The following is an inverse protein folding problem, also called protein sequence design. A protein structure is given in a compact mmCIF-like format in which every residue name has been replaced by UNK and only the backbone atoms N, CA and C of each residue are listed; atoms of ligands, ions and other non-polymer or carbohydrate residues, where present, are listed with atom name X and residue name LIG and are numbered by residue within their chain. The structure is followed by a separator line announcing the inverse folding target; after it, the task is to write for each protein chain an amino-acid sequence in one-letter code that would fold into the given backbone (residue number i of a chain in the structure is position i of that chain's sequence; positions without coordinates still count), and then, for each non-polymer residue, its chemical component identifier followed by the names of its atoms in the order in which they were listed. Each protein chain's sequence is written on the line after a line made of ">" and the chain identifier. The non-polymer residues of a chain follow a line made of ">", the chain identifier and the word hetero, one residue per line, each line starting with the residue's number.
data_IF_346930441796
#
_entry.id   IF_346930441796
#
_cell.length_a   1.000
_cell.length_b   1.000
_cell.length_c   1.000
_cell.angle_alpha   90.00
_cell.angle_beta   90.00
_cell.angle_gamma   90.00
#
_symmetry.space_group_name_H-M   'P 1'
#
loop_
_entity.id
_entity.type
_entity.pdbx_description
1 polymer ?
#
# COMPACT_ATOMS: atom_id res chain seq x y z
N UNK A 1 6.39 -19.75 -26.06
CA UNK A 1 5.90 -19.04 -26.79
C UNK A 1 7.27 -17.72 -26.71
N UNK A 2 7.75 -17.79 -27.80
CA UNK A 2 8.61 -16.99 -27.94
C UNK A 2 8.06 -15.90 -29.05
N UNK A 3 8.21 -14.48 -29.11
CA UNK A 3 8.08 -13.83 -29.81
C UNK A 3 7.77 -12.12 -29.36
N UNK A 4 7.67 -11.80 -28.04
CA UNK A 4 7.45 -10.36 -27.65
C UNK A 4 7.91 -9.98 -27.20
N UNK A 5 9.10 -10.12 -27.28
CA UNK A 5 10.49 -9.59 -26.59
C UNK A 5 11.54 -8.50 -27.11
N UNK A 6 11.25 -8.24 -28.37
CA UNK A 6 12.07 -7.35 -29.16
C UNK A 6 11.10 -5.97 -29.39
N UNK A 7 10.18 -5.90 -28.98
CA UNK A 7 8.99 -4.83 -29.33
C UNK A 7 9.33 -3.46 -28.21
N UNK A 8 10.09 -3.97 -27.16
CA UNK A 8 9.91 -2.94 -26.19
C UNK A 8 11.31 -1.90 -26.11
N UNK A 9 12.31 -2.88 -26.39
CA UNK A 9 13.49 -1.96 -26.68
C UNK A 9 13.49 -0.84 -27.49
N UNK A 10 12.98 -1.24 -28.91
CA UNK A 10 12.65 -0.15 -29.70
C UNK A 10 11.77 0.79 -29.53
N UNK A 11 10.96 0.50 -28.91
CA UNK A 11 9.60 1.65 -28.50
C UNK A 11 10.01 2.41 -27.47
N UNK A 12 10.79 2.21 -26.59
CA UNK A 12 11.66 3.52 -25.71
C UNK A 12 12.63 3.98 -26.30
N UNK A 13 13.48 3.49 -27.38
CA UNK A 13 14.02 4.43 -28.09
C UNK A 13 13.67 4.98 -29.10
N UNK A 14 12.52 5.02 -29.71
CA UNK A 14 11.46 6.02 -30.61
C UNK A 14 10.61 6.67 -30.10
N UNK A 15 10.23 6.16 -28.75
CA UNK A 15 9.12 7.37 -28.47
C UNK A 15 10.16 8.56 -27.52
N UNK A 16 11.07 8.56 -27.12
CA UNK A 16 11.99 9.04 -26.44
C UNK A 16 12.33 10.79 -27.76
N UNK A 17 12.47 10.36 -28.82
CA UNK A 17 12.47 11.32 -29.99
C UNK A 17 11.68 12.24 -30.37
N UNK A 18 10.34 11.31 -30.31
CA UNK A 18 9.23 11.78 -31.69
C UNK A 18 7.93 11.97 -29.97
N UNK A 19 7.79 13.04 -29.14
CA UNK A 19 6.28 13.52 -28.76
C UNK A 19 6.93 14.72 -27.67
N UNK A 20 5.94 15.75 -27.93
CA UNK A 20 6.14 16.76 -27.17
C UNK A 20 4.32 17.34 -27.01
N UNK A 21 3.70 16.15 -26.36
CA UNK A 21 2.20 16.48 -26.58
C UNK A 21 2.06 15.83 -25.24
N UNK A 22 1.00 17.09 -24.75
CA UNK A 22 0.46 17.09 -23.76
C UNK A 22 -0.58 15.78 -23.31
N UNK A 23 -0.56 14.76 -23.82
CA UNK A 23 -1.49 13.81 -23.24
C UNK A 23 -0.36 12.93 -22.34
N UNK A 24 -0.38 12.64 -21.01
CA UNK A 24 0.34 12.05 -20.04
C UNK A 24 0.26 10.58 -19.70
N UNK A 25 1.13 10.04 -20.56
CA UNK A 25 1.04 8.41 -21.22
C UNK A 25 1.57 8.18 -19.52
N UNK A 26 0.44 6.88 -19.21
CA UNK A 26 0.97 6.27 -17.92
C UNK A 26 2.31 5.58 -17.86
N UNK A 27 3.23 5.70 -17.04
CA UNK A 27 4.15 4.79 -16.68
C UNK A 27 3.77 3.55 -16.06
N UNK A 28 2.77 3.49 -14.95
CA UNK A 28 2.25 2.68 -14.44
C UNK A 28 1.99 1.74 -15.18
N UNK A 29 1.29 1.43 -16.79
CA UNK A 29 0.89 0.39 -17.33
C UNK A 29 2.39 -0.14 -18.07
N UNK A 30 3.09 0.57 -18.18
CA UNK A 30 4.62 0.17 -18.24
C UNK A 30 5.43 -0.36 -17.27
N UNK A 31 5.01 -0.21 -16.23
CA UNK A 31 6.03 -1.31 -15.41
C UNK A 31 4.55 -2.12 -14.46
N UNK A 32 3.70 -2.08 -14.84
CA UNK A 32 2.80 -3.08 -14.82
C UNK A 32 2.87 -4.56 -15.60
N UNK A 33 3.28 -3.75 -17.38
CA UNK A 33 3.56 -5.22 -17.88
C UNK A 33 4.96 -5.78 -17.07
N UNK A 34 5.94 -5.04 -16.90
CA UNK A 34 7.26 -5.14 -16.86
C UNK A 34 7.50 -6.55 -15.63
N UNK A 35 6.65 -6.08 -14.22
CA UNK A 35 6.47 -6.91 -12.72
C UNK A 35 5.89 -8.79 -13.51
N UNK A 36 5.51 -8.79 -14.88
CA UNK A 36 5.21 -10.11 -15.16
C UNK A 36 6.43 -10.66 -16.14
N UNK A 37 7.96 -10.35 -16.13
CA UNK A 37 9.27 -10.35 -16.78
C UNK A 37 10.16 -10.82 -15.90
N UNK A 38 9.94 -12.10 -15.02
CA UNK A 38 11.05 -12.52 -13.80
C UNK A 38 12.36 -13.11 -14.44
N UNK A 39 12.79 -11.93 -15.53
CA UNK A 39 14.06 -12.39 -16.46
C UNK A 39 15.24 -11.04 -15.28
N UNK A 40 16.31 -11.44 -15.25
CA UNK A 40 17.38 -10.68 -14.99
C UNK A 40 18.23 -10.10 -15.97
N UNK A 41 17.77 -10.42 -17.23
CA UNK A 41 18.05 -9.29 -18.56
C UNK A 41 17.40 -8.32 -18.47
N UNK A 42 16.15 -7.69 -18.04
CA UNK A 42 15.81 -6.27 -18.18
C UNK A 42 15.83 -5.64 -17.25
N UNK A 43 16.09 -5.86 -16.06
CA UNK A 43 17.10 -5.37 -14.66
C UNK A 43 18.67 -4.58 -15.09
N UNK A 44 19.16 -5.71 -15.38
CA UNK A 44 20.93 -4.85 -15.89
C UNK A 44 20.64 -4.13 -17.06
N UNK A 45 19.50 -3.88 -17.85
CA UNK A 45 19.68 -3.09 -18.80
C UNK A 45 18.98 -1.59 -18.61
N UNK A 46 18.17 -1.40 -17.65
CA UNK A 46 17.59 -0.24 -16.92
C UNK A 46 18.71 0.20 -15.49
N UNK A 47 19.47 -1.09 -15.53
CA UNK A 47 20.64 -0.21 -14.64
C UNK A 47 21.24 0.25 -15.35
N UNK A 48 21.62 -0.49 -16.18
CA UNK A 48 23.13 0.21 -17.41
C UNK A 48 22.24 1.22 -17.62
N UNK A 49 21.36 1.70 -18.34
CA UNK A 49 20.64 3.10 -18.96
C UNK A 49 20.75 4.33 -17.84
N UNK A 50 20.43 3.61 -16.37
CA UNK A 50 20.18 4.89 -15.33
C UNK A 50 21.96 5.04 -15.11
N UNK A 51 22.96 4.04 -15.35
CA UNK A 51 24.28 4.13 -14.92
C UNK A 51 24.89 4.72 -16.39
N UNK A 52 24.34 4.86 -17.75
CA UNK A 52 25.14 5.40 -18.82
C UNK A 52 24.42 6.81 -18.70
N UNK A 53 23.31 6.92 -18.36
CA UNK A 53 22.57 8.57 -17.77
C UNK A 53 23.66 9.37 -17.08
N UNK A 54 23.55 8.70 -15.91
CA UNK A 54 24.62 9.12 -14.44
C UNK A 54 26.24 9.41 -15.20
N UNK A 55 26.83 8.71 -15.76
CA UNK A 55 27.90 8.78 -15.96
C UNK A 55 29.02 10.10 -16.22
N UNK A 56 28.57 11.65 -15.76
CA UNK A 56 28.62 12.28 -16.01
C UNK A 56 29.01 13.31 -14.81
N UNK A 57 28.07 12.08 -13.73
CA UNK A 57 28.38 13.03 -12.36
C UNK A 57 28.02 12.21 -11.44
N UNK A 58 29.18 11.25 -10.61
CA UNK A 58 28.43 10.07 -9.56
C UNK A 58 27.85 10.54 -8.50
N UNK A 59 26.95 10.58 -8.14
CA UNK A 59 25.51 10.62 -7.03
C UNK A 59 24.40 11.87 -7.82
N UNK A 60 24.19 11.88 -9.05
CA UNK A 60 22.60 12.70 -9.69
C UNK A 60 21.97 11.76 -10.62
N UNK A 61 20.35 11.67 -9.69
CA UNK A 61 19.78 11.15 -10.54
C UNK A 61 19.04 12.10 -11.57
N UNK A 62 19.10 11.78 -13.00
CA UNK A 62 18.08 12.22 -14.15
C UNK A 62 16.77 12.33 -13.31
N UNK A 63 15.97 13.59 -13.73
CA UNK A 63 14.93 14.16 -13.21
C UNK A 63 13.82 13.20 -14.16
N UNK A 64 14.25 12.47 -15.05
CA UNK A 64 13.33 11.68 -15.53
C UNK A 64 13.12 9.58 -14.83
N UNK A 65 14.35 9.89 -14.33
CA UNK A 65 14.57 8.89 -13.29
C UNK A 65 14.10 8.64 -11.89
N UNK A 66 13.90 10.21 -11.20
CA UNK A 66 13.38 10.62 -10.40
C UNK A 66 11.96 10.21 -10.03
N UNK A 67 11.38 11.04 -11.42
CA UNK A 67 10.05 10.99 -11.68
C UNK A 67 9.68 9.54 -11.26
N UNK A 68 10.22 8.71 -12.33
CA UNK A 68 9.66 7.36 -12.64
C UNK A 68 9.74 6.43 -11.26
N UNK A 69 10.92 7.07 -10.40
CA UNK A 69 10.68 6.02 -9.17
C UNK A 69 10.11 6.26 -8.26
N UNK A 70 9.79 7.73 -7.95
CA UNK A 70 8.28 8.57 -7.41
C UNK A 70 6.84 7.58 -8.07
N UNK A 71 6.53 7.83 -9.38
CA UNK A 71 5.60 7.02 -9.51
C UNK A 71 5.27 5.45 -9.55
N UNK A 72 6.69 4.63 -9.43
CA UNK A 72 6.51 3.74 -9.20
C UNK A 72 5.78 3.34 -7.82
N UNK A 73 6.87 4.04 -7.20
CA UNK A 73 6.59 3.90 -5.84
C UNK A 73 5.13 4.20 -5.08
N UNK A 74 4.69 5.06 -5.55
CA UNK A 74 3.27 5.53 -5.66
C UNK A 74 2.21 5.28 -6.03
N UNK A 75 3.01 4.36 -7.31
CA UNK A 75 1.65 3.37 -8.31
C UNK A 75 1.17 2.22 -6.92
N UNK A 76 2.59 1.44 -7.12
CA UNK A 76 2.85 0.52 -5.68
C UNK A 76 1.84 0.29 -4.74
N UNK A 77 2.13 1.48 -3.83
CA UNK A 77 1.25 2.01 -2.81
C UNK A 77 -0.34 2.38 -2.77
N UNK A 78 -0.74 3.28 -4.20
CA UNK A 78 -2.13 2.51 -4.76
C UNK A 78 -2.41 1.46 -4.71
N UNK A 79 -2.03 0.54 -5.35
CA UNK A 79 -2.15 -0.57 -5.86
C UNK A 79 -2.73 -1.19 -4.34
N UNK A 80 -1.75 -1.72 -3.44
CA UNK A 80 -1.68 -1.96 -2.23
C UNK A 80 -3.22 -1.65 -1.67
N UNK A 81 -3.18 0.48 -1.60
CA UNK A 81 -4.02 0.36 -0.52
C UNK A 81 -5.61 0.18 -1.48
N UNK A 82 -5.89 0.31 -2.55
CA UNK A 82 -7.43 -0.46 -3.54
C UNK A 82 -7.21 -1.72 -3.12
N UNK A 83 -6.09 -2.73 -3.28
CA UNK A 83 -6.80 -4.13 -2.74
C UNK A 83 -7.35 -4.55 -1.34
N UNK A 84 -6.66 -3.40 -0.37
CA UNK A 84 -7.36 -4.01 1.02
C UNK A 84 -8.69 -2.98 1.37
N UNK A 85 -8.77 -1.93 0.60
CA UNK A 85 -10.18 -1.42 0.68
C UNK A 85 -11.43 -2.27 -0.20
N UNK A 86 -10.54 -3.18 -0.92
CA UNK A 86 -11.92 -3.73 -1.73
C UNK A 86 -11.83 -5.32 -0.63
N UNK A 87 -10.94 -5.90 -0.40
CA UNK A 87 -10.97 -6.66 0.70
C UNK A 87 -11.66 -6.51 2.14
N UNK A 88 -11.94 -5.02 2.02
CA UNK A 88 -12.02 -4.44 3.26
C UNK A 88 -13.83 -4.06 2.83
N UNK A 89 -14.27 -3.90 2.18
CA UNK A 89 -15.51 -3.98 2.29
C UNK A 89 -16.51 -5.02 1.70
N UNK A 90 -15.64 -5.91 1.09
CA UNK A 90 -16.41 -7.52 0.68
C UNK A 90 -16.58 -7.67 2.12
N UNK A 91 -15.21 -7.72 2.77
CA UNK A 91 -15.91 -8.70 3.97
C UNK A 91 -16.75 -8.09 5.27
N UNK A 92 -17.05 -6.41 4.99
CA UNK A 92 -17.85 -5.78 5.80
C UNK A 92 -19.64 -6.20 5.07
N UNK A 93 -19.59 -6.57 3.56
CA UNK A 93 -20.42 -6.66 3.14
C UNK A 93 -21.01 -7.94 3.73
N UNK A 94 -20.24 -9.21 3.95
CA UNK A 94 -20.20 -10.58 3.99
C UNK A 94 -20.48 -10.53 5.77
N UNK A 95 -20.04 -9.85 6.90
CA UNK A 95 -19.75 -9.51 8.31
C UNK A 95 -21.28 -9.11 8.57
N UNK A 96 -22.02 -7.83 8.17
CA UNK A 96 -23.30 -7.59 7.51
C UNK A 96 -24.21 -8.47 7.29
N UNK A 97 -24.18 -9.40 6.25
CA UNK A 97 -24.98 -10.05 6.34
C UNK A 97 -25.37 -11.32 7.23
N UNK A 98 -24.04 -11.46 7.81
CA UNK A 98 -23.85 -12.91 8.54
C UNK A 98 -25.10 -11.93 10.17
N UNK A 99 -24.34 -10.89 10.52
CA UNK A 99 -25.01 -10.35 11.46
C UNK A 99 -26.41 -10.23 11.49
N UNK A 100 -26.62 -9.82 10.25
CA UNK A 100 -28.44 -9.20 10.09
C UNK A 100 -29.24 -11.01 10.23
N UNK A 101 -28.54 -12.06 9.74
CA UNK A 101 -29.31 -13.18 10.08
C UNK A 101 -29.89 -14.42 10.72
N UNK A 102 -28.50 -13.49 12.03
CA UNK A 102 -29.08 -14.19 13.20
C UNK A 102 -29.60 -13.85 14.59
N UNK A 103 -29.90 -14.82 14.84
CA UNK A 103 -31.37 -14.64 15.78
C UNK A 103 -30.41 -13.74 17.40
N UNK A 104 -30.97 -13.40 17.49
CA UNK A 104 -30.16 -12.92 19.03
C UNK A 104 -29.63 -13.79 20.54
N UNK A 105 -30.07 -15.11 20.26
CA UNK A 105 -30.17 -16.11 20.99
C UNK A 105 -28.89 -16.75 20.54
N UNK A 106 -28.71 -16.88 19.43
CA UNK A 106 -27.44 -17.67 19.04
C UNK A 106 -26.02 -17.07 18.69
N UNK A 107 -25.78 -16.00 19.49
CA UNK A 107 -24.70 -15.61 19.80
C UNK A 107 -23.24 -15.93 19.80
N UNK A 108 -23.23 -17.16 20.23
CA UNK A 108 -21.93 -18.15 19.87
C UNK A 108 -21.19 -19.02 18.41
N UNK A 109 -23.26 -19.14 17.87
CA UNK A 109 -22.62 -19.43 16.56
C UNK A 109 -22.71 -18.25 15.51
N UNK A 110 -23.12 -17.14 16.28
CA UNK A 110 -23.05 -15.65 15.29
C UNK A 110 -20.82 -15.28 15.56
N UNK A 111 -20.50 -15.30 16.50
CA UNK A 111 -19.26 -15.37 16.54
C UNK A 111 -18.34 -16.28 16.05
N UNK A 112 -18.64 -17.60 16.00
CA UNK A 112 -17.72 -18.22 14.72
C UNK A 112 -18.02 -18.37 13.68
N UNK A 113 -19.29 -18.05 13.24
CA UNK A 113 -19.39 -17.19 11.83
C UNK A 113 -18.54 -16.14 11.42
N UNK A 114 -18.39 -15.02 12.30
CA UNK A 114 -17.71 -13.54 11.85
C UNK A 114 -16.78 -13.96 12.10
N UNK A 115 -16.13 -14.85 12.80
CA UNK A 115 -14.30 -15.22 13.35
C UNK A 115 -13.36 -15.58 11.83
N UNK A 116 -14.44 -16.25 10.45
CA UNK A 116 -13.55 -16.48 9.87
C UNK A 116 -13.08 -15.42 8.83
N UNK A 117 -14.77 -14.71 7.93
CA UNK A 117 -13.90 -13.44 7.38
C UNK A 117 -13.31 -12.73 8.52
N UNK A 118 -13.27 -12.08 9.64
CA UNK A 118 -12.15 -11.29 10.12
C UNK A 118 -11.07 -11.75 10.06
N UNK A 119 -10.73 -13.26 10.14
CA UNK A 119 -9.10 -13.75 10.03
C UNK A 119 -9.10 -13.22 8.63
N UNK A 120 -9.68 -14.06 7.80
CA UNK A 120 -9.49 -13.93 5.91
C UNK A 120 -8.89 -12.04 5.49
N UNK A 121 -10.02 -11.43 6.41
CA UNK A 121 -9.63 -9.77 6.22
C UNK A 121 -8.39 -9.55 6.47
N UNK A 122 -7.87 -9.59 8.11
CA UNK A 122 -6.17 -9.22 8.55
C UNK A 122 -5.15 -10.01 7.68
N UNK A 123 -5.46 -11.24 6.87
CA UNK A 123 -4.25 -12.36 6.41
C UNK A 123 -4.21 -11.21 5.24
N UNK A 124 -5.36 -11.01 4.30
CA UNK A 124 -5.25 -10.31 2.91
C UNK A 124 -4.30 -9.17 3.15
N UNK A 125 -4.71 -8.01 4.56
CA UNK A 125 -4.02 -6.90 4.54
C UNK A 125 -2.64 -7.09 4.83
N UNK A 126 -2.02 -8.08 5.80
CA UNK A 126 -0.94 -8.35 5.72
C UNK A 126 -0.02 -9.02 4.47
N UNK A 127 -0.84 -9.70 3.53
CA UNK A 127 -0.47 -10.12 2.75
C UNK A 127 -0.13 -8.82 1.72
N UNK A 128 -1.27 -8.10 1.54
CA UNK A 128 -0.76 -6.97 0.53
C UNK A 128 0.33 -5.73 1.03
N UNK A 129 0.55 -5.80 2.18
CA UNK A 129 1.55 -4.86 3.17
C UNK A 129 3.15 -5.43 2.65
N UNK A 130 3.11 -6.95 2.70
CA UNK A 130 3.77 -7.74 2.23
C UNK A 130 4.45 -7.83 1.05
N UNK A 131 3.96 -7.82 -0.09
CA UNK A 131 3.41 -7.84 -1.53
C UNK A 131 4.14 -6.75 -1.84
N UNK A 132 3.26 -5.81 -1.53
CA UNK A 132 3.57 -4.41 -1.78
C UNK A 132 4.73 -3.61 -1.42
N UNK A 133 5.04 -4.40 -0.17
CA UNK A 133 6.30 -4.30 0.37
C UNK A 133 7.59 -4.26 -0.39
N UNK A 134 7.61 -5.53 -0.61
CA UNK A 134 9.10 -6.29 -1.61
C UNK A 134 9.18 -5.16 -3.08
N UNK A 135 7.40 -5.17 -3.44
CA UNK A 135 7.53 -5.08 -5.29
C UNK A 135 8.03 -3.04 -4.85
N UNK A 136 7.72 -2.28 -3.93
CA UNK A 136 8.57 -0.93 -3.92
C UNK A 136 9.38 -1.23 -3.45
N UNK A 137 10.26 -1.86 -2.60
CA UNK A 137 11.41 -1.81 -2.31
C UNK A 137 12.37 -1.97 -3.53
N UNK A 138 12.06 -3.21 -4.45
CA UNK A 138 12.27 -3.73 -5.85
C UNK A 138 12.68 -2.07 -6.68
N UNK A 139 11.53 -1.50 -6.80
CA UNK A 139 11.61 -0.42 -7.65
C UNK A 139 12.59 0.76 -6.73
N UNK A 140 12.74 0.80 -5.24
CA UNK A 140 13.78 1.91 -4.97
C UNK A 140 15.46 1.48 -5.13
N UNK A 141 15.13 0.43 -5.31
CA UNK A 141 16.74 -0.37 -5.15
C UNK A 141 16.80 -0.14 -6.85
N UNK A 142 16.41 -0.12 -7.38
CA UNK A 142 16.10 -0.19 -9.19
C UNK A 142 17.04 1.39 -9.39
N UNK A 143 16.45 2.21 -8.60
CA UNK A 143 16.67 3.74 -8.91
C UNK A 143 17.52 4.43 -7.42
N UNK A 144 18.46 3.66 -7.23
CA UNK A 144 19.18 4.05 -6.18
C UNK A 144 19.02 4.79 -4.84
N UNK A 145 17.56 4.82 -4.23
CA UNK A 145 16.77 5.44 -3.81
C UNK A 145 17.31 4.74 -2.53
N UNK A 146 18.37 4.50 -1.83
CA UNK A 146 18.57 3.43 -0.55
C UNK A 146 18.20 4.15 0.77
N UNK A 147 17.91 5.31 0.97
CA UNK A 147 16.86 5.92 2.39
C UNK A 147 15.92 5.84 1.88
N UNK A 148 15.28 5.69 1.26
CA UNK A 148 13.79 5.30 0.85
C UNK A 148 13.63 4.17 0.89
N UNK A 149 14.41 3.57 0.29
CA UNK A 149 13.74 2.01 0.62
C UNK A 149 14.20 1.25 2.20
N UNK A 150 15.04 1.85 2.75
CA UNK A 150 14.95 1.44 4.67
C UNK A 150 13.93 1.81 5.21
N UNK A 151 13.66 3.60 4.67
CA UNK A 151 12.37 3.90 5.40
C UNK A 151 11.15 3.30 5.20
N UNK A 152 10.86 2.91 3.85
CA UNK A 152 10.12 2.07 3.13
C UNK A 152 9.83 0.64 4.25
N UNK A 153 10.88 -0.29 4.44
CA UNK A 153 11.07 -0.92 5.42
C UNK A 153 10.70 -0.64 7.07
N UNK A 154 11.16 0.01 6.99
CA UNK A 154 10.82 0.50 8.56
C UNK A 154 9.29 0.59 8.72
N UNK A 155 8.51 1.24 7.50
CA UNK A 155 7.16 1.89 7.87
C UNK A 155 6.23 0.69 7.73
N UNK A 156 6.57 -0.37 6.48
CA UNK A 156 6.00 -1.30 6.91
C UNK A 156 6.26 -2.47 7.90
N UNK A 157 7.21 -2.65 8.41
CA UNK A 157 7.86 -3.37 9.58
C UNK A 157 6.63 -3.00 10.74
N UNK A 158 6.55 -1.54 11.04
CA UNK A 158 5.65 -0.61 12.23
C UNK A 158 3.91 -0.75 11.48
N UNK A 159 3.50 -0.56 10.01
CA UNK A 159 2.38 -0.97 9.78
C UNK A 159 1.76 -2.43 10.28
N UNK A 160 2.82 -3.26 10.06
CA UNK A 160 2.55 -4.79 10.09
C UNK A 160 2.34 -5.20 11.98
N UNK A 161 3.02 -4.61 12.62
CA UNK A 161 2.77 -4.50 13.85
C UNK A 161 1.65 -4.31 14.41
N UNK A 162 1.09 -3.05 14.09
CA UNK A 162 -0.09 -2.85 14.42
C UNK A 162 -0.97 -3.11 14.09
N UNK A 163 -0.62 -3.63 12.96
CA UNK A 163 -1.80 -4.32 11.85
C UNK A 163 -2.35 -5.68 13.04
N UNK A 164 -1.58 -6.38 13.53
CA UNK A 164 -0.80 -7.64 14.20
C UNK A 164 -1.90 -7.60 15.83
N UNK A 165 -1.64 -6.04 16.36
CA UNK A 165 -2.49 -5.70 17.11
C UNK A 165 -4.25 -5.84 17.25
N UNK A 166 -4.17 -4.93 16.17
CA UNK A 166 -5.61 -5.49 15.87
C UNK A 166 -6.47 -6.47 15.34
N UNK A 167 -4.87 -7.37 15.13
CA UNK A 167 -5.29 -9.02 14.61
C UNK A 167 -6.04 -9.69 15.73
N UNK A 168 -4.79 -9.16 17.11
CA UNK A 168 -4.77 -9.99 17.85
C UNK A 168 -6.40 -9.69 18.58
N UNK A 169 -6.29 -8.65 18.88
CA UNK A 169 -8.06 -8.02 20.01
C UNK A 169 -9.22 -8.31 18.82
N UNK A 170 -9.49 -8.43 17.42
CA UNK A 170 -10.57 -8.53 16.80
C UNK A 170 -10.71 -9.60 16.56
N UNK A 171 -9.82 -10.95 16.90
CA UNK A 171 -10.26 -12.14 16.29
C UNK A 171 -9.92 -13.17 17.35
N UNK A 172 -9.40 -13.14 18.73
CA UNK A 172 -9.84 -13.72 19.36
C UNK A 172 -11.01 -13.52 20.42
N UNK A 173 -11.90 -14.10 19.89
CA UNK A 173 -13.75 -13.61 20.15
C UNK A 173 -14.32 -14.77 20.74
N UNK A 174 -14.11 -15.96 19.84
CA UNK A 174 -14.90 -17.94 20.09
C UNK A 174 -15.22 -18.00 20.93
N UNK A 175 -14.60 -17.69 21.90
CA UNK A 175 -14.30 -18.24 23.34
C UNK A 175 -14.80 -17.51 24.75
N UNK A 176 -15.03 -15.94 24.19
CA UNK A 176 -15.59 -14.93 24.89
C UNK A 176 -17.11 -14.99 25.35
N UNK A 177 -17.51 -14.76 26.19
CA UNK A 177 -18.93 -14.35 26.76
C UNK A 177 -18.80 -12.94 27.87
N UNK A 178 -20.20 -12.49 27.79
CA UNK A 178 -20.55 -11.27 28.91
C UNK A 178 -19.47 -10.19 28.75
N UNK A 179 -18.51 -9.56 30.12
CA UNK A 179 -18.12 -8.96 30.41
C UNK A 179 -16.38 -9.04 29.50
N UNK A 180 -16.18 -10.10 29.35
CA UNK A 180 -14.77 -10.65 28.56
C UNK A 180 -14.96 -10.15 27.47
N UNK A 181 -16.20 -10.77 26.71
CA UNK A 181 -16.43 -10.09 25.39
C UNK A 181 -16.34 -8.57 25.26
N UNK A 182 -17.56 -8.13 25.81
CA UNK A 182 -17.02 -6.51 25.94
C UNK A 182 -15.84 -5.84 26.07
N UNK A 183 -15.11 -6.27 26.67
CA UNK A 183 -13.37 -5.72 27.12
C UNK A 183 -12.50 -5.74 25.70
N UNK A 184 -12.81 -6.87 25.09
CA UNK A 184 -12.07 -7.28 23.98
C UNK A 184 -12.55 -7.12 22.25
N UNK A 185 -14.33 -6.81 22.38
CA UNK A 185 -14.58 -5.38 21.89
C UNK A 185 -14.05 -4.23 21.79
N UNK A 186 -14.48 -3.79 23.09
CA UNK A 186 -13.85 -1.89 23.14
C UNK A 186 -12.26 -2.23 22.81
N UNK A 187 -11.37 -3.26 22.89
CA UNK A 187 -10.11 -3.36 22.36
C UNK A 187 -9.93 -3.19 21.11
N UNK A 188 -10.32 -4.06 20.65
CA UNK A 188 -10.37 -3.94 19.27
C UNK A 188 -10.64 -2.83 18.31
N UNK A 189 -12.06 -1.93 19.21
CA UNK A 189 -12.63 -0.51 18.74
C UNK A 189 -11.15 0.28 18.90
N UNK A 190 -10.77 0.30 20.24
CA UNK A 190 -9.88 1.13 20.68
C UNK A 190 -8.29 0.63 19.65
N UNK A 191 -7.41 -0.44 19.45
CA UNK A 191 -6.73 -0.77 18.38
C UNK A 191 -6.63 0.13 17.21
N UNK A 192 -7.89 -0.74 16.49
CA UNK A 192 -8.25 -0.26 15.30
C UNK A 192 -8.52 1.14 14.92
N UNK A 193 -8.81 2.14 15.55
CA UNK A 193 -8.69 4.03 16.09
C UNK A 193 -7.52 4.06 15.71
N UNK A 194 -6.87 3.43 16.87
CA UNK A 194 -5.39 3.80 16.73
C UNK A 194 -4.75 3.62 15.04
N UNK A 195 -5.04 2.43 14.67
CA UNK A 195 -4.21 2.00 13.36
C UNK A 195 -4.53 2.91 12.25
N UNK A 196 -6.26 3.48 12.42
CA UNK A 196 -6.42 4.45 11.73
C UNK A 196 -5.80 5.95 11.91
N UNK A 197 -5.24 6.35 13.06
CA UNK A 197 -4.32 7.68 13.10
C UNK A 197 -2.69 6.78 12.75
N UNK A 198 -2.05 6.27 13.18
CA UNK A 198 -0.97 5.63 13.11
C UNK A 198 -0.38 5.16 11.64
N UNK A 199 -0.97 4.58 10.70
CA UNK A 199 -1.25 4.42 9.14
C UNK A 199 -0.80 5.39 8.12
N UNK A 200 -1.40 6.37 8.26
CA UNK A 200 -1.57 7.88 7.47
C UNK A 200 0.09 8.23 8.05
N UNK A 201 0.07 8.32 9.54
CA UNK A 201 1.12 8.96 9.89
C UNK A 201 2.48 8.24 9.30
N UNK A 202 2.82 6.74 9.49
CA UNK A 202 3.62 6.01 9.16
C UNK A 202 3.88 6.58 7.45
N UNK A 203 3.00 5.96 6.56
CA UNK A 203 3.09 6.45 5.36
C UNK A 203 3.46 7.85 4.61
N UNK A 204 2.90 8.89 5.59
CA UNK A 204 3.18 10.42 5.28
C UNK A 204 5.09 10.50 5.97
N UNK A 205 5.21 10.35 6.77
CA UNK A 205 6.81 9.72 6.94
C UNK A 205 7.67 9.24 5.73
N UNK A 206 7.49 7.96 5.28
CA UNK A 206 7.87 7.16 4.37
C UNK A 206 7.82 8.21 3.09
N UNK A 207 6.41 9.22 2.84
CA UNK A 207 6.84 9.90 1.49
C UNK A 207 7.28 11.15 1.63
N UNK A 208 7.84 11.59 2.96
CA UNK A 208 8.14 12.57 3.26
C UNK A 208 9.94 12.55 2.97
N UNK A 209 10.58 11.10 3.46
CA UNK A 209 11.82 10.47 3.40
C UNK A 209 11.89 10.05 1.63
N UNK A 210 11.17 10.02 1.15
CA UNK A 210 11.10 9.66 -0.37
C UNK A 210 11.72 10.89 -1.12
N UNK A 211 10.66 12.06 -0.65
CA UNK A 211 10.55 13.33 -1.70
C UNK A 211 11.90 13.94 -1.07
N UNK A 212 12.62 13.86 0.13
CA UNK A 212 13.80 14.59 0.48
C UNK A 212 15.03 13.74 -0.09
N UNK A 213 15.06 12.14 -0.38
CA UNK A 213 16.01 11.50 -1.24
C UNK A 213 15.98 11.88 -2.86
N UNK A 214 14.79 12.10 -3.39
CA UNK A 214 14.82 12.42 -4.81
C UNK A 214 15.27 13.74 -4.88
N UNK A 215 14.72 14.63 -4.30
CA UNK A 215 15.58 15.98 -4.01
C UNK A 215 16.93 15.85 -3.76
N UNK A 216 17.54 15.13 -2.97
CA UNK A 216 19.04 15.75 -2.76
C UNK A 216 19.92 14.63 -3.55
N UNK A 217 19.35 13.72 -4.80
CA UNK A 217 19.67 13.02 -5.56
C UNK A 217 19.57 14.11 -7.21
N UNK A 218 18.68 15.45 -7.21
CA UNK A 218 18.33 15.93 -8.61
C UNK A 218 19.40 17.62 -8.21
N UNK A 219 20.49 17.11 -8.68
CA UNK A 219 21.90 18.74 -9.17
C UNK A 219 21.22 19.92 -9.43
N UNK A 220 20.37 19.71 -10.46
CA UNK A 220 20.28 21.22 -11.55
C UNK A 220 19.10 21.72 -10.95
N UNK A 221 18.84 23.06 -10.14
CA UNK A 221 17.69 24.04 -9.72
C UNK A 221 16.75 24.00 -10.88
N UNK A 222 16.57 23.91 -11.74
CA UNK A 222 15.27 24.05 -12.66
C UNK A 222 14.54 22.66 -12.71
N UNK A 223 15.35 21.92 -12.36
CA UNK A 223 15.07 20.12 -12.55
C UNK A 223 14.72 20.02 -11.13
N UNK A 224 15.16 20.57 -9.92
CA UNK A 224 14.73 20.15 -8.84
C UNK A 224 13.23 20.77 -8.73
N UNK A 225 12.80 22.20 -8.81
CA UNK A 225 11.87 22.89 -8.67
C UNK A 225 10.74 22.07 -9.34
N UNK A 226 10.93 21.34 -10.93
CA UNK A 226 10.53 20.64 -11.83
C UNK A 226 9.46 19.69 -10.62
N UNK A 227 10.63 18.81 -9.87
CA UNK A 227 10.53 17.56 -9.06
C UNK A 227 9.56 17.90 -7.93
N UNK A 228 9.79 18.81 -7.29
CA UNK A 228 9.48 19.21 -6.28
C UNK A 228 7.58 19.75 -6.51
N UNK A 229 6.99 20.28 -7.79
CA UNK A 229 5.81 20.00 -8.31
C UNK A 229 5.06 18.99 -8.72
N UNK A 230 5.92 18.20 -9.15
CA UNK A 230 5.51 16.94 -9.15
C UNK A 230 5.19 16.02 -8.34
N UNK A 231 6.09 16.12 -6.90
CA UNK A 231 5.74 15.56 -5.63
C UNK A 231 4.46 15.95 -5.28
N UNK A 232 4.09 17.47 -4.88
CA UNK A 232 3.07 18.29 -4.69
C UNK A 232 1.55 18.07 -5.44
N UNK A 233 2.12 17.35 -6.52
CA UNK A 233 0.60 17.00 -7.19
C UNK A 233 0.33 15.86 -7.07
N UNK A 234 1.51 14.45 -6.81
CA UNK A 234 1.06 13.44 -6.71
C UNK A 234 1.04 13.00 -5.05
N UNK A 235 1.81 12.99 -4.44
CA UNK A 235 2.18 12.57 -2.61
C UNK A 235 0.27 12.53 -2.15
N UNK A 236 -0.09 13.95 -2.26
CA UNK A 236 -1.04 14.60 -1.55
C UNK A 236 -2.55 13.88 -2.13
N UNK A 237 -2.66 13.04 -3.37
CA UNK A 237 -3.54 12.01 -3.96
C UNK A 237 -3.76 10.69 -3.22
N UNK A 238 -2.06 9.85 -3.13
CA UNK A 238 -2.11 8.61 -2.29
C UNK A 238 -1.97 9.00 -0.74
N UNK A 239 -1.51 9.86 0.16
CA UNK A 239 -2.56 10.13 1.27
C UNK A 239 -3.71 10.24 1.35
N UNK A 240 -4.25 10.90 0.26
CA UNK A 240 -5.59 10.76 0.76
C UNK A 240 -6.27 9.50 0.22
N UNK A 241 -6.04 8.76 -0.65
CA UNK A 241 -6.46 7.44 -0.55
C UNK A 241 -6.09 6.37 0.56
N UNK A 242 -4.91 6.30 0.60
CA UNK A 242 -4.42 5.86 2.50
C UNK A 242 -5.39 6.26 3.40
N UNK A 243 -6.17 7.33 3.51
CA UNK A 243 -6.52 7.59 4.45
C UNK A 243 -7.99 7.09 4.46
N UNK A 244 -8.81 7.09 3.16
CA UNK A 244 -10.10 6.74 2.37
C UNK A 244 -10.24 5.06 3.30
N UNK A 245 -8.92 4.29 2.98
CA UNK A 245 -9.01 2.87 3.08
C UNK A 245 -8.68 2.85 5.04
N UNK A 246 -8.03 3.55 5.58
CA UNK A 246 -8.00 3.40 7.08
C UNK A 246 -9.56 3.77 7.75
N UNK A 247 -9.80 4.99 6.84
CA UNK A 247 -11.39 4.95 7.25
C UNK A 247 -12.38 3.82 7.00
N UNK A 248 -12.51 3.39 5.94
CA UNK A 248 -13.41 2.09 5.55
C UNK A 248 -12.88 0.97 6.50
N UNK A 249 -11.63 0.59 6.41
CA UNK A 249 -11.22 -0.40 7.89
C UNK A 249 -11.77 -0.19 8.74
N UNK A 250 -11.73 1.41 10.09
CA UNK A 250 -12.46 1.47 11.03
C UNK A 250 -14.12 1.16 10.88
N UNK A 251 -14.86 1.47 9.96
CA UNK A 251 -15.63 1.74 9.71
C UNK A 251 -16.41 0.15 9.70
N UNK A 252 -15.97 -0.40 8.80
CA UNK A 252 -16.14 -2.17 8.94
C UNK A 252 -16.24 -2.85 10.16
N UNK A 253 -14.72 -2.17 11.14
CA UNK A 253 -14.50 -3.07 12.39
C UNK A 253 -15.33 -2.55 13.35
N UNK A 254 -16.03 -0.89 13.07
CA UNK A 254 -16.81 -0.40 14.23
C UNK A 254 -18.45 -0.92 14.43
N UNK A 255 -18.72 -1.30 12.95
CA UNK A 255 -20.08 -1.94 12.12
C UNK A 255 -19.70 -3.44 12.91
N UNK A 256 -18.74 -4.16 12.85
CA UNK A 256 -18.99 -5.54 12.98
C UNK A 256 -18.23 -5.44 15.06
N UNK A 257 -18.14 -4.88 15.31
CA UNK A 257 -18.12 -4.56 16.73
C UNK A 257 -19.33 -4.10 17.78
N UNK A 258 -20.29 -2.86 16.85
CA UNK A 258 -21.56 -2.39 17.25
C UNK A 258 -22.23 -3.68 17.11
N UNK A 259 -22.10 -4.48 15.97
CA UNK A 259 -23.19 -5.31 15.97
C UNK A 259 -23.04 -6.62 16.98
N UNK A 260 -21.86 -6.98 17.13
CA UNK A 260 -20.97 -8.07 18.56
C UNK A 260 -21.64 -7.75 19.31
N UNK A 261 -21.77 -6.69 20.36
CA UNK A 261 -22.32 -6.06 21.24
C UNK A 261 -23.40 -6.14 21.74
N UNK A 262 -24.38 -6.71 20.92
CA UNK A 262 -25.47 -6.59 21.34
C UNK A 262 -26.07 -8.08 21.47
N UNK A 263 -25.02 -9.05 21.19
CA UNK A 263 -24.86 -10.24 22.31
C UNK A 263 -24.12 -10.05 23.13
N UNK A 264 -23.62 -9.37 23.52
CA UNK A 264 -23.02 -9.13 24.99
C UNK A 264 -23.87 -9.27 25.90
N UNK A 265 -25.01 -8.76 26.29
CA UNK A 265 -26.00 -8.39 26.97
C UNK A 265 -26.63 -9.94 26.97
N UNK A 266 -26.66 -11.16 26.27
CA UNK A 266 -27.81 -12.53 26.85
C UNK A 266 -27.16 -13.41 26.72
N UNK A 267 -25.69 -13.47 27.19
CA UNK A 267 -25.26 -14.55 27.79
C UNK A 267 -24.95 -14.56 29.03
#
# INVERSE_FOLDING_TARGET
>A
MLRSVLLFSTLVALIATECDSEDSWDASQLMQHSVLSSKVSSRKAFEQAVKERSAGDPGSIPLTAAKMGLDAALGMLTQQVKAVNQATTATGSQLNGLMSAAPADEAKAVLQLISSPLHKLFEDMDKELEQGGMQTQTVLDMTGLYDSKRAYETAMHEARADLKTVWDSCTKLTKLSGEQLKQKLDQCLGDSGDFKQTYPDIMHEFLGTLSADLQDNVKDKPELQELQNYINAKVPKVMQQVGEMCSEVQRVLAETVSGLSKFSVHT
#
